data_IF_889447730854
#
_entry.id   IF_889447730854
#
_cell.length_a   1.000
_cell.length_b   1.000
_cell.length_c   1.000
_cell.angle_alpha   90.00
_cell.angle_beta   90.00
_cell.angle_gamma   90.00
#
_symmetry.space_group_name_H-M   'P 1'
#
loop_
_entity.id
_entity.type
_entity.pdbx_description
1 polymer ?
#
# COMPACT_ATOMS: atom_id res chain seq x y z
N UNK A 1 24.06 3.67 -0.03
CA UNK A 1 22.95 2.97 0.91
C UNK A 1 22.53 3.77 2.12
N UNK A 2 21.01 3.75 2.27
CA UNK A 2 20.48 4.46 3.40
C UNK A 2 20.99 3.85 4.93
N UNK A 3 21.72 4.68 5.48
CA UNK A 3 21.96 4.53 6.82
C UNK A 3 20.94 4.67 7.84
N UNK A 4 19.97 5.16 7.40
CA UNK A 4 19.01 5.08 8.61
C UNK A 4 17.97 4.26 8.37
N UNK A 5 17.96 3.10 7.53
CA UNK A 5 17.26 1.30 7.52
C UNK A 5 17.45 0.73 7.67
N UNK A 6 17.10 -0.47 8.66
CA UNK A 6 17.94 -1.89 8.42
C UNK A 6 16.83 -2.92 8.60
N UNK A 7 17.12 -3.96 7.92
CA UNK A 7 16.37 -5.10 8.13
C UNK A 7 16.98 -5.94 9.64
N UNK A 8 16.29 -5.56 11.01
CA UNK A 8 16.77 -7.16 11.60
C UNK A 8 15.84 -7.41 12.20
N UNK A 9 16.33 -8.49 12.90
CA UNK A 9 15.22 -9.52 13.69
C UNK A 9 15.30 -9.43 15.56
N UNK A 10 13.52 -9.01 15.41
CA UNK A 10 13.31 -8.89 17.00
C UNK A 10 13.56 -9.99 18.08
N UNK A 11 13.44 -10.04 19.06
CA UNK A 11 13.06 -11.22 20.13
C UNK A 11 12.88 -12.07 20.03
N UNK A 12 11.13 -11.66 19.20
CA UNK A 12 10.24 -13.25 18.85
C UNK A 12 11.07 -13.76 17.55
N UNK A 13 12.36 -13.30 17.26
CA UNK A 13 12.46 -14.03 15.37
C UNK A 13 12.27 -13.64 14.62
N UNK A 14 11.42 -12.78 14.43
CA UNK A 14 10.70 -12.20 13.48
C UNK A 14 11.01 -11.00 12.56
N UNK A 15 11.70 -11.08 11.34
CA UNK A 15 11.97 -10.01 10.47
C UNK A 15 11.20 -8.89 10.52
N UNK A 16 11.98 -7.28 11.12
CA UNK A 16 11.28 -6.53 10.85
C UNK A 16 12.24 -5.25 10.65
N UNK A 17 11.29 -4.32 9.93
CA UNK A 17 12.44 -3.13 9.24
C UNK A 17 12.45 -2.38 10.03
N UNK A 18 13.21 -1.51 10.37
CA UNK A 18 13.49 -0.47 11.44
C UNK A 18 14.14 0.59 10.86
N UNK A 19 14.02 2.02 10.89
CA UNK A 19 14.06 3.24 10.89
C UNK A 19 14.58 4.17 11.80
N UNK A 20 15.74 5.04 11.75
CA UNK A 20 16.26 5.83 13.17
C UNK A 20 17.04 6.68 12.43
N UNK A 21 17.99 7.82 12.81
CA UNK A 21 18.98 8.15 12.55
C UNK A 21 20.49 7.78 12.83
N UNK A 22 20.59 7.31 10.94
CA UNK A 22 21.94 6.72 11.37
C UNK A 22 21.94 5.20 11.98
N UNK A 23 21.01 4.63 12.27
CA UNK A 23 20.73 3.36 13.19
C UNK A 23 21.30 2.53 12.49
N UNK A 24 21.90 2.56 11.11
CA UNK A 24 22.60 1.24 10.17
C UNK A 24 24.17 1.93 9.87
N UNK A 25 24.68 3.24 10.70
CA UNK A 25 26.12 3.74 10.32
C UNK A 25 27.32 3.17 11.36
N UNK A 26 27.94 2.39 10.19
CA UNK A 26 29.06 1.66 11.13
C UNK A 26 28.77 0.04 11.83
N UNK A 27 27.36 -0.22 11.36
CA UNK A 27 27.22 -1.61 11.66
C UNK A 27 27.25 -2.96 10.83
N UNK A 28 27.60 -3.99 11.69
CA UNK A 28 27.77 -4.91 10.51
C UNK A 28 26.39 -6.05 10.58
N UNK A 29 26.56 -6.99 9.70
CA UNK A 29 25.50 -7.88 10.00
C UNK A 29 25.60 -8.95 11.22
N UNK A 30 24.81 -9.11 12.45
CA UNK A 30 24.65 -9.44 13.65
C UNK A 30 25.20 -8.77 14.65
N UNK A 31 25.55 -7.08 14.65
CA UNK A 31 25.78 -6.08 15.61
C UNK A 31 24.32 -6.13 16.08
N UNK A 32 23.94 -5.71 17.49
CA UNK A 32 22.81 -5.48 18.19
C UNK A 32 22.62 -3.38 17.72
N UNK A 33 21.27 -3.63 17.78
CA UNK A 33 20.44 -2.23 18.00
C UNK A 33 19.87 -1.97 19.29
N UNK A 34 20.21 -0.82 19.88
CA UNK A 34 19.64 -0.67 20.84
C UNK A 34 17.72 -0.03 20.38
N UNK A 35 17.26 -0.42 21.65
CA UNK A 35 15.92 -0.04 21.32
C UNK A 35 15.86 1.78 21.16
N UNK A 36 16.35 2.81 21.87
CA UNK A 36 16.48 3.99 21.77
C UNK A 36 17.00 4.53 20.23
N UNK A 37 17.61 3.72 19.56
CA UNK A 37 17.74 4.21 18.57
C UNK A 37 16.45 4.18 17.14
N UNK A 38 15.64 3.45 17.44
CA UNK A 38 14.71 3.14 16.50
C UNK A 38 13.33 4.03 16.73
N UNK A 39 13.45 4.70 15.57
CA UNK A 39 12.35 5.60 15.77
C UNK A 39 11.35 5.26 15.06
N UNK A 40 11.22 4.04 14.21
CA UNK A 40 9.91 3.60 13.77
C UNK A 40 10.25 1.96 13.81
N UNK A 41 8.85 1.12 13.36
CA UNK A 41 9.32 -0.40 12.92
C UNK A 41 7.90 -0.82 12.50
N UNK A 42 8.73 -1.38 11.17
CA UNK A 42 7.29 -1.82 9.91
C UNK A 42 7.86 -3.11 10.28
N UNK A 43 6.51 -3.95 10.40
CA UNK A 43 5.98 -5.08 9.79
C UNK A 43 5.40 -5.94 9.01
N UNK A 44 6.47 -6.38 8.15
CA UNK A 44 5.89 -7.01 6.58
C UNK A 44 5.02 -8.47 6.95
N UNK A 45 4.19 -8.78 6.43
CA UNK A 45 3.54 -10.37 6.62
C UNK A 45 3.74 -11.30 6.11
N UNK A 46 4.03 -10.29 4.39
CA UNK A 46 4.56 -11.70 3.35
C UNK A 46 5.99 -11.12 3.06
N UNK A 47 6.73 -12.13 2.21
CA UNK A 47 8.05 -11.78 1.75
C UNK A 47 7.75 -11.18 0.52
N UNK A 48 6.67 -11.07 -0.22
CA UNK A 48 6.88 -10.16 -1.24
C UNK A 48 6.51 -8.46 -0.66
N UNK A 49 6.04 -8.17 0.56
CA UNK A 49 5.55 -6.94 0.99
C UNK A 49 6.74 -6.09 1.32
N UNK A 50 7.87 -7.29 1.75
CA UNK A 50 8.90 -7.25 2.45
C UNK A 50 10.11 -6.74 0.90
N UNK A 51 9.79 -7.53 0.23
CA UNK A 51 11.04 -6.44 -0.88
C UNK A 51 10.39 -6.00 -1.81
N UNK A 52 8.79 -5.44 -2.32
CA UNK A 52 8.28 -4.08 -2.14
C UNK A 52 8.85 -3.34 -1.82
N UNK A 53 8.51 -3.45 -0.14
CA UNK A 53 9.18 -2.27 0.51
C UNK A 53 10.50 -1.95 0.34
N UNK A 54 11.39 -3.15 0.20
CA UNK A 54 12.84 -2.88 0.35
C UNK A 54 13.13 -2.05 -1.24
N UNK A 55 12.83 -2.44 -2.20
CA UNK A 55 12.44 -1.68 -3.50
C UNK A 55 12.18 0.06 -3.71
N UNK A 56 11.04 0.10 -2.68
CA UNK A 56 10.83 1.15 -2.48
C UNK A 56 11.63 2.56 -1.33
N UNK A 57 12.09 1.46 -1.12
CA UNK A 57 13.41 2.21 0.15
C UNK A 57 14.90 3.11 -0.89
N UNK A 58 15.04 2.01 -1.86
CA UNK A 58 15.85 2.95 -2.62
C UNK A 58 15.95 4.15 -3.60
N UNK A 59 14.22 4.09 -4.37
CA UNK A 59 14.23 5.55 -5.03
C UNK A 59 13.38 6.35 -4.39
N UNK A 60 12.82 6.06 -3.48
CA UNK A 60 11.81 6.95 -2.53
C UNK A 60 12.91 7.17 -1.43
N UNK A 61 12.58 8.70 -1.27
CA UNK A 61 13.04 9.90 -0.15
C UNK A 61 12.24 8.95 1.58
N UNK A 62 12.68 8.98 2.36
CA UNK A 62 12.46 7.97 3.78
C UNK A 62 11.18 9.22 4.13
N UNK A 63 10.81 10.03 4.24
CA UNK A 63 10.14 11.23 4.55
C UNK A 63 8.53 10.76 4.13
N UNK A 64 8.94 10.71 2.54
CA UNK A 64 7.38 10.04 2.17
C UNK A 64 7.02 8.96 2.80
N UNK A 65 8.13 8.03 2.54
CA UNK A 65 7.59 6.68 3.49
C UNK A 65 7.10 6.98 4.88
N UNK A 66 7.73 7.76 5.05
CA UNK A 66 6.74 7.12 7.01
C UNK A 66 6.17 8.39 7.40
N UNK A 67 6.01 9.75 6.29
CA UNK A 67 4.53 9.92 6.31
C UNK A 67 3.33 9.37 6.19
N UNK A 68 3.65 8.84 5.09
CA UNK A 68 2.10 7.93 4.16
C UNK A 68 1.96 6.42 5.33
N UNK A 69 3.36 5.77 5.74
CA UNK A 69 2.56 4.75 6.83
C UNK A 69 1.98 5.40 7.85
N UNK A 70 2.40 6.90 8.58
CA UNK A 70 1.84 6.98 9.64
C UNK A 70 0.44 7.50 9.60
N UNK A 71 -0.25 8.21 7.84
CA UNK A 71 -1.31 8.12 8.10
C UNK A 71 -2.47 6.89 7.41
N UNK A 72 -1.33 5.99 7.07
CA UNK A 72 -2.02 4.94 6.57
C UNK A 72 -2.54 3.76 7.88
N UNK A 73 -1.77 4.22 8.99
CA UNK A 73 -2.40 3.33 10.12
C UNK A 73 -3.02 4.01 11.06
N UNK A 74 -2.72 5.60 10.88
CA UNK A 74 -3.72 6.36 11.56
C UNK A 74 -5.18 6.32 11.48
N UNK A 75 -5.39 6.62 9.60
CA UNK A 75 -6.53 7.03 9.37
C UNK A 75 -7.04 5.43 9.28
N UNK A 76 -6.92 4.23 9.10
CA UNK A 76 -7.52 3.06 8.76
C UNK A 76 -8.10 2.84 10.06
N UNK A 77 -7.11 2.62 11.18
CA UNK A 77 -7.80 2.87 12.69
C UNK A 77 -8.67 3.63 13.30
N UNK A 78 -8.76 5.59 12.60
CA UNK A 78 -9.88 6.23 13.02
C UNK A 78 -11.15 5.70 12.78
N UNK A 79 -11.21 5.57 11.25
CA UNK A 79 -12.33 5.21 10.43
C UNK A 79 -12.35 3.36 10.20
N UNK A 80 -12.08 2.78 11.13
CA UNK A 80 -12.03 1.35 11.22
C UNK A 80 -11.92 0.95 9.63
N UNK A 81 -11.39 0.95 9.00
CA UNK A 81 -11.16 1.14 7.43
C UNK A 81 -10.37 -0.31 7.20
N UNK A 82 -10.66 -1.20 6.66
CA UNK A 82 -9.63 -2.35 6.86
C UNK A 82 -9.01 -2.46 5.40
N UNK A 83 -7.83 -2.41 5.22
CA UNK A 83 -6.64 -2.17 4.09
C UNK A 83 -5.48 -3.96 3.72
N UNK A 84 -5.87 -3.79 2.20
CA UNK A 84 -4.64 -4.19 2.24
C UNK A 84 -3.31 -3.63 2.62
N UNK A 85 -2.19 -5.20 3.02
CA UNK A 85 -0.37 -4.26 2.76
C UNK A 85 0.36 -3.74 1.48
N UNK A 86 -0.17 -3.86 0.37
CA UNK A 86 0.02 -3.19 -0.32
C UNK A 86 -0.20 -1.94 -0.68
N UNK A 87 -1.39 -1.63 -0.04
CA UNK A 87 -1.16 0.05 -0.27
C UNK A 87 -0.01 1.12 0.20
N UNK A 88 0.76 0.37 1.57
CA UNK A 88 1.57 1.06 2.02
C UNK A 88 2.63 1.32 0.65
N UNK A 89 3.18 0.52 -0.03
CA UNK A 89 3.88 0.72 -1.42
C UNK A 89 3.21 1.49 -2.32
N UNK A 90 2.02 0.98 -2.61
CA UNK A 90 1.58 1.55 -3.97
C UNK A 90 1.14 3.43 -3.73
N UNK A 91 0.00 3.72 -2.44
CA UNK A 91 0.31 4.91 -2.20
C UNK A 91 1.51 5.85 -1.74
N UNK A 92 2.37 5.35 -1.35
CA UNK A 92 3.86 5.97 -1.18
C UNK A 92 4.69 6.26 -2.31
N UNK A 93 3.96 5.09 -3.23
CA UNK A 93 4.80 5.58 -5.06
C UNK A 93 4.18 7.00 -5.74
N UNK A 94 3.06 6.44 -5.63
CA UNK A 94 1.93 7.78 -5.94
C UNK A 94 2.36 8.97 -5.65
N UNK A 95 2.39 9.44 -4.28
CA UNK A 95 2.54 10.63 -3.66
C UNK A 95 4.06 11.10 -3.76
N UNK A 96 5.05 10.48 -4.11
CA UNK A 96 6.12 10.68 -4.31
C UNK A 96 6.16 10.99 -6.23
N UNK A 97 5.52 10.27 -6.83
CA UNK A 97 6.02 10.58 -8.22
C UNK A 97 4.94 11.29 -8.42
N UNK A 98 3.91 11.91 -7.49
CA UNK A 98 2.94 13.49 -7.61
C UNK A 98 3.89 14.25 -7.64
N UNK A 99 4.57 14.38 -6.23
CA UNK A 99 5.33 15.40 -6.14
C UNK A 99 6.63 15.48 -7.12
N UNK A 100 7.56 14.68 -7.89
CA UNK A 100 8.53 14.48 -8.94
C UNK A 100 7.68 15.32 -10.06
N UNK A 101 5.95 15.16 -10.49
CA UNK A 101 5.27 15.74 -11.19
C UNK A 101 4.83 17.07 -11.26
N UNK A 102 5.00 16.99 -10.08
CA UNK A 102 5.12 18.88 -9.59
C UNK A 102 6.03 19.73 -9.66
N UNK A 103 7.03 19.17 -9.06
CA UNK A 103 8.08 20.38 -8.92
C UNK A 103 9.01 20.41 -10.29
N UNK A 104 8.56 19.29 -11.38
CA UNK A 104 9.01 19.30 -13.05
C UNK A 104 7.96 20.04 -13.87
N UNK A 105 7.31 20.68 -13.18
CA UNK A 105 6.37 21.52 -14.21
C UNK A 105 5.56 20.22 -15.10
N UNK A 106 5.51 18.75 -14.96
CA UNK A 106 4.39 18.17 -15.36
C UNK A 106 3.20 17.23 -14.76
N UNK A 107 2.98 18.07 -13.92
CA UNK A 107 1.63 17.71 -13.18
C UNK A 107 0.62 17.22 -14.14
N UNK A 108 -0.16 16.74 -14.57
CA UNK A 108 -1.74 16.98 -14.84
C UNK A 108 -2.90 16.69 -14.05
N UNK A 109 -4.27 17.58 -14.34
CA UNK A 109 -5.22 17.05 -13.32
C UNK A 109 -6.15 15.68 -13.47
N UNK A 110 -6.47 14.86 -12.78
CA UNK A 110 -7.10 13.43 -13.49
C UNK A 110 -7.88 13.81 -13.79
N UNK A 111 -8.95 12.83 -14.79
CA UNK A 111 -9.69 12.31 -15.41
C UNK A 111 -10.98 11.61 -14.94
N UNK A 112 -10.62 11.81 -13.25
CA UNK A 112 -11.24 10.47 -12.54
C UNK A 112 -12.80 10.86 -12.26
N UNK A 113 -13.40 9.99 -12.54
CA UNK A 113 -15.08 10.47 -11.99
C UNK A 113 -14.89 10.75 -10.51
N UNK A 114 -16.04 11.69 -10.09
CA UNK A 114 -16.41 11.75 -9.11
C UNK A 114 -17.47 10.24 -8.22
N UNK A 115 -17.12 9.45 -7.47
CA UNK A 115 -17.11 8.71 -6.70
C UNK A 115 -17.57 9.09 -5.22
N UNK A 116 -17.41 9.67 -4.82
CA UNK A 116 -17.31 10.45 -3.05
C UNK A 116 -18.98 9.70 -2.69
N UNK A 117 -20.08 10.14 -3.32
CA UNK A 117 -21.22 9.84 -3.00
C UNK A 117 -21.49 8.10 -3.05
N UNK A 118 -20.91 7.46 -3.39
CA UNK A 118 -20.47 5.62 -3.07
C UNK A 118 -18.99 5.42 -2.44
N UNK A 119 -18.50 6.00 -2.01
CA UNK A 119 -17.45 5.34 -1.06
C UNK A 119 -17.20 6.81 0.28
N UNK A 120 -18.18 7.33 0.79
CA UNK A 120 -18.19 8.52 1.81
C UNK A 120 -17.01 8.48 2.52
N UNK A 121 -16.51 6.93 3.00
CA UNK A 121 -15.59 6.88 4.45
C UNK A 121 -13.79 7.04 3.10
N UNK A 122 -13.85 6.53 1.93
CA UNK A 122 -12.70 6.54 1.90
C UNK A 122 -12.02 7.56 1.44
N UNK A 123 -13.59 8.75 1.05
CA UNK A 123 -13.28 10.27 1.19
C UNK A 123 -12.86 10.98 2.09
N UNK A 124 -13.39 10.77 2.80
CA UNK A 124 -13.40 11.45 4.61
C UNK A 124 -11.92 11.19 4.70
N UNK A 125 -11.44 9.51 4.69
CA UNK A 125 -9.70 9.42 4.89
C UNK A 125 -8.95 10.13 4.07
N UNK A 126 -9.41 10.25 2.56
CA UNK A 126 -8.68 10.91 1.41
C UNK A 126 -8.48 12.52 1.68
N UNK A 127 -9.45 13.39 2.06
CA UNK A 127 -9.23 14.61 2.21
C UNK A 127 -8.29 14.86 3.88
N UNK A 128 -8.45 13.55 4.80
CA UNK A 128 -7.65 14.22 5.67
C UNK A 128 -5.86 13.81 5.68
N UNK A 129 -5.92 12.51 4.54
CA UNK A 129 -4.39 12.11 4.45
C UNK A 129 -3.90 13.61 3.55
N UNK A 130 -4.30 14.26 2.36
CA UNK A 130 -4.22 15.48 1.56
C UNK A 130 -3.45 16.51 2.54
N UNK A 131 -4.40 16.79 3.83
CA UNK A 131 -3.80 17.60 4.83
C UNK A 131 -2.77 17.71 5.61
N UNK A 132 -2.33 16.26 6.30
CA UNK A 132 -1.12 15.65 6.72
C UNK A 132 0.04 15.80 5.16
N UNK A 133 -0.47 15.22 3.82
CA UNK A 133 0.50 15.16 2.95
C UNK A 133 1.15 16.77 2.83
N UNK A 134 0.26 17.76 3.11
CA UNK A 134 0.39 19.38 2.56
C UNK A 134 1.10 19.88 3.64
N UNK A 135 0.58 19.26 4.93
CA UNK A 135 1.58 19.95 6.02
C UNK A 135 2.65 19.46 5.90
N UNK A 136 3.00 18.37 6.00
CA UNK A 136 4.33 17.39 6.10
C UNK A 136 5.30 17.27 5.01
N UNK A 137 4.88 17.32 3.58
CA UNK A 137 5.89 16.93 2.68
C UNK A 137 6.04 18.40 1.30
N UNK A 138 4.37 18.99 1.61
CA UNK A 138 4.67 20.06 0.28
C UNK A 138 3.08 20.40 0.55
N UNK A 139 3.03 21.67 0.99
CA UNK A 139 1.90 22.97 0.76
C UNK A 139 1.66 23.30 -0.61
N UNK A 140 2.11 22.95 -1.71
CA UNK A 140 1.41 22.91 -3.01
C UNK A 140 1.11 21.74 -3.84
N UNK A 141 0.67 20.63 -3.10
CA UNK A 141 0.06 19.65 -3.70
C UNK A 141 -1.56 19.92 -4.10
N UNK A 142 -2.23 20.01 -5.55
CA UNK A 142 -3.36 20.60 -5.79
C UNK A 142 -4.53 19.58 -5.12
N UNK A 143 -5.89 19.69 -5.10
CA UNK A 143 -7.02 19.35 -4.92
C UNK A 143 -7.06 17.90 -5.53
N UNK A 144 -6.56 17.66 -6.50
CA UNK A 144 -6.86 16.92 -7.30
C UNK A 144 -6.60 15.13 -6.92
N UNK A 145 -5.02 15.18 -6.01
CA UNK A 145 -4.53 14.19 -5.08
C UNK A 145 -5.51 13.70 -4.23
N UNK A 146 -6.72 14.48 -4.08
CA UNK A 146 -7.69 13.83 -2.89
C UNK A 146 -8.49 12.51 -3.75
N UNK A 147 -8.85 12.97 -4.88
CA UNK A 147 -10.04 12.13 -5.56
C UNK A 147 -8.76 10.56 -6.12
N UNK A 148 -7.18 11.07 -6.84
CA UNK A 148 -6.58 9.59 -6.54
C UNK A 148 -5.93 8.86 -5.09
N UNK A 149 -6.17 9.53 -4.02
CA UNK A 149 -5.41 9.31 -3.12
C UNK A 149 -6.78 8.00 -2.27
N UNK A 150 -8.16 9.02 -2.52
CA UNK A 150 -9.46 7.94 -2.55
C UNK A 150 -9.52 6.80 -3.18
N UNK A 151 -9.06 6.48 -4.56
CA UNK A 151 -8.72 5.16 -5.31
C UNK A 151 -7.99 4.59 -4.66
N UNK A 152 -7.09 5.02 -3.99
CA UNK A 152 -5.86 4.06 -3.58
C UNK A 152 -6.24 3.17 -2.86
N UNK A 153 -7.39 3.97 -1.57
CA UNK A 153 -7.61 3.67 -0.65
C UNK A 153 -8.96 2.50 -1.20
N UNK A 154 -9.98 2.56 -1.85
CA UNK A 154 -11.03 2.05 -2.25
C UNK A 154 -10.57 1.06 -2.95
N UNK A 155 -9.23 1.00 -3.51
CA UNK A 155 -8.73 -0.38 -4.63
C UNK A 155 -8.20 -1.23 -3.46
N UNK A 156 -7.73 -1.08 -2.15
CA UNK A 156 -7.04 -1.64 -1.25
C UNK A 156 -7.72 -1.77 -0.11
N UNK A 157 -9.14 -1.72 -0.26
CA UNK A 157 -10.44 -2.06 0.74
C UNK A 157 -10.15 -3.47 0.99
N UNK A 158 -9.79 -4.21 1.96
CA UNK A 158 -9.69 -5.12 2.61
C UNK A 158 -11.35 -5.81 2.92
N UNK A 159 -11.75 -7.09 2.64
CA UNK A 159 -12.93 -7.59 2.37
C UNK A 159 -13.05 -7.96 4.20
N UNK A 160 -14.09 -7.79 4.82
CA UNK A 160 -14.10 -8.26 6.19
C UNK A 160 -14.36 -9.90 6.15
N UNK A 161 -14.43 -10.37 7.38
CA UNK A 161 -14.18 -11.64 7.51
C UNK A 161 -14.82 -12.41 6.71
N UNK A 162 -16.27 -11.79 6.98
CA UNK A 162 -17.27 -12.25 6.28
C UNK A 162 -18.04 -12.15 5.08
N UNK A 163 -17.84 -10.85 4.30
CA UNK A 163 -17.42 -10.67 2.85
C UNK A 163 -16.63 -11.62 2.17
N UNK A 164 -15.67 -12.16 3.01
CA UNK A 164 -14.78 -12.89 2.04
C UNK A 164 -15.22 -14.12 2.43
N UNK A 165 -15.74 -14.81 3.11
CA UNK A 165 -16.69 -16.27 2.62
C UNK A 165 -17.86 -16.35 1.33
N UNK A 166 -18.49 -14.82 1.45
CA UNK A 166 -19.29 -14.76 0.58
C UNK A 166 -18.71 -14.56 -0.59
N UNK A 167 -17.93 -13.13 -0.73
CA UNK A 167 -17.21 -13.24 -2.36
C UNK A 167 -16.04 -14.93 -2.28
N UNK A 168 -15.58 -15.18 -1.94
CA UNK A 168 -15.17 -16.89 -2.42
C UNK A 168 -16.24 -17.70 -2.62
N UNK A 169 -17.30 -17.87 -2.21
CA UNK A 169 -18.57 -18.45 -2.52
C UNK A 169 -19.16 -18.58 -3.75
N UNK A 170 -19.11 -16.55 -4.06
CA UNK A 170 -19.78 -16.30 -4.98
C UNK A 170 -18.66 -16.51 -6.42
N UNK A 171 -17.67 -16.42 -6.18
CA UNK A 171 -16.17 -16.75 -7.20
C UNK A 171 -16.69 -18.08 -7.48
N UNK A 172 -16.28 -19.12 -6.83
CA UNK A 172 -16.90 -20.49 -6.80
C UNK A 172 -18.29 -20.81 -7.55
N UNK A 173 -19.06 -20.02 -7.58
CA UNK A 173 -20.34 -20.40 -8.07
C UNK A 173 -20.15 -19.57 -9.87
N UNK A 174 -19.64 -18.22 -9.92
CA UNK A 174 -19.24 -17.76 -11.28
C UNK A 174 -18.34 -18.57 -11.84
N UNK A 175 -17.04 -19.41 -11.28
CA UNK A 175 -16.34 -20.15 -11.69
C UNK A 175 -16.88 -21.52 -12.33
N UNK A 176 -17.50 -21.93 -11.71
CA UNK A 176 -18.26 -23.25 -11.99
C UNK A 176 -19.83 -23.04 -13.23
N UNK A 177 -20.34 -21.90 -12.96
CA UNK A 177 -21.18 -21.58 -14.28
C UNK A 177 -20.40 -21.40 -15.30
N UNK A 178 -19.06 -20.73 -15.36
CA UNK A 178 -17.98 -20.41 -16.75
C UNK A 178 -18.11 -22.41 -17.13
N UNK A 179 -17.64 -22.86 -16.27
CA UNK A 179 -16.91 -24.34 -16.30
C UNK A 179 -18.30 -25.24 -17.18
N UNK A 180 -19.61 -24.84 -16.71
CA UNK A 180 -20.68 -25.47 -17.73
C UNK A 180 -20.80 -25.51 -19.00
N UNK A 181 -20.69 -23.51 -18.93
CA UNK A 181 -20.79 -23.18 -20.60
C UNK A 181 -19.61 -23.32 -21.44
N UNK A 182 -18.64 -23.82 -20.77
CA UNK A 182 -16.95 -24.13 -21.78
C UNK A 182 -17.41 -25.43 -21.86
N UNK A 183 -17.81 -26.48 -21.02
CA UNK A 183 -18.21 -27.50 -21.40
C UNK A 183 -19.24 -27.63 -22.10
N UNK A 184 -20.66 -26.99 -22.67
CA UNK A 184 -21.38 -27.14 -23.50
C UNK A 184 -20.64 -26.67 -25.04
N UNK A 185 -19.50 -25.94 -25.38
CA UNK A 185 -18.94 -25.86 -26.09
C UNK A 185 -17.77 -26.30 -26.70
N UNK A 186 -17.79 -27.69 -25.37
CA UNK A 186 -16.80 -28.82 -25.84
C UNK A 186 -15.17 -28.17 -25.81
N UNK A 187 -14.97 -26.88 -24.84
CA UNK A 187 -13.98 -26.41 -24.18
C UNK A 187 -13.78 -26.82 -23.34
N UNK A 188 -11.90 -27.26 -23.38
CA UNK A 188 -11.84 -27.72 -21.65
C UNK A 188 -10.86 -26.59 -21.23
N UNK A 189 -10.58 -26.43 -20.11
CA UNK A 189 -9.77 -25.31 -19.38
C UNK A 189 -8.32 -25.70 -19.21
N UNK A 190 -7.33 -25.42 -19.64
CA UNK A 190 -6.18 -25.81 -18.82
C UNK A 190 -5.58 -25.43 -18.05
N UNK A 191 -4.92 -25.65 -16.43
CA UNK A 191 -4.55 -25.24 -15.34
C UNK A 191 -3.62 -23.59 -15.98
N UNK A 192 -3.16 -23.60 -16.71
CA UNK A 192 -1.93 -22.22 -17.07
C UNK A 192 -3.06 -21.32 -17.50
N UNK A 193 -4.19 -21.35 -17.59
CA UNK A 193 -4.81 -19.95 -18.17
C UNK A 193 -5.34 -19.46 -16.63
N UNK A 194 -5.69 -20.19 -15.34
CA UNK A 194 -6.22 -19.78 -14.48
C UNK A 194 -5.96 -18.92 -13.60
N UNK A 195 -4.08 -19.32 -14.11
CA UNK A 195 -3.12 -18.33 -13.11
C UNK A 195 -2.87 -17.13 -13.89
N UNK A 196 -2.85 -16.89 -15.06
CA UNK A 196 -3.12 -15.41 -15.97
C UNK A 196 -3.81 -14.39 -15.58
N UNK A 197 -5.17 -15.48 -15.16
CA UNK A 197 -6.18 -14.68 -14.93
C UNK A 197 -6.64 -14.19 -13.63
N UNK A 198 -5.66 -14.09 -12.50
CA UNK A 198 -5.71 -13.50 -11.20
C UNK A 198 -4.74 -12.15 -10.98
N UNK A 199 -3.46 -12.67 -11.84
CA UNK A 199 -2.76 -11.63 -12.21
C UNK A 199 -2.90 -10.02 -13.06
N UNK A 200 -4.13 -9.90 -13.39
CA UNK A 200 -4.59 -8.10 -13.89
C UNK A 200 -5.86 -7.70 -12.99
#
# INVERSE_FOLDING_TARGET
MNHNVSLVRNDKGEEVIIIGKGIAFGKRKGDLIAENQVEKIFRMKTEESRENFMALLKDVPLDFITVTYEIIDKLSKKYHYPIQEYLYVTLTDHIYCSYQALTQGRYKDSNLPDISAKYPVAFQIANEAFEIYRQKLADHFPEDEIIRIAYHFINAEGENEVELVESIDKRKEILRNVEEVLKGYAIQRTKKIIISMIAL
#
